data_IF_670949486080
#
_entry.id   IF_670949486080
#
_cell.length_a   1.000
_cell.length_b   1.000
_cell.length_c   1.000
_cell.angle_alpha   90.00
_cell.angle_beta   90.00
_cell.angle_gamma   90.00
#
_symmetry.space_group_name_H-M   'P 1'
#
loop_
_entity.id
_entity.type
_entity.pdbx_description
1 polymer ?
#
# COMPACT_ATOMS: atom_id res chain seq x y z
N UNK A 1 1.83 -6.23 18.38
CA UNK A 1 1.64 -5.89 17.03
C UNK A 1 3.08 -5.72 17.12
N UNK A 2 3.26 -5.83 15.74
CA UNK A 2 4.61 -5.84 14.61
C UNK A 2 5.20 -4.84 13.84
N UNK A 3 6.03 -4.45 13.77
CA UNK A 3 6.79 -3.17 13.18
C UNK A 3 7.05 -3.89 11.93
N UNK A 4 6.88 -3.57 10.39
CA UNK A 4 7.20 -3.75 8.78
C UNK A 4 7.79 -3.05 8.31
N UNK A 5 9.24 -3.07 7.70
CA UNK A 5 9.40 -1.95 6.89
C UNK A 5 9.40 -1.95 5.34
N UNK A 6 9.02 -0.69 5.10
CA UNK A 6 8.51 -0.90 3.24
C UNK A 6 9.82 -0.47 2.81
N UNK A 7 9.86 -1.02 1.66
CA UNK A 7 10.11 -0.84 0.55
C UNK A 7 9.96 1.12 -0.34
N UNK A 8 10.79 1.79 -0.30
CA UNK A 8 10.83 3.33 -1.03
C UNK A 8 9.43 3.29 -2.15
N UNK A 9 8.45 3.83 -1.91
CA UNK A 9 7.36 4.32 -2.70
C UNK A 9 6.44 3.15 -2.88
N UNK A 10 6.51 2.70 -1.60
CA UNK A 10 5.50 1.60 -1.61
C UNK A 10 3.92 2.35 -0.64
N UNK A 11 4.62 3.01 0.19
CA UNK A 11 3.56 3.09 1.63
C UNK A 11 2.61 4.39 0.42
N UNK A 12 2.08 4.73 -0.57
CA UNK A 12 1.19 5.29 -1.22
C UNK A 12 0.13 4.38 -1.38
N UNK A 13 0.37 2.83 -1.46
CA UNK A 13 -0.41 1.96 -1.49
C UNK A 13 -1.10 1.35 -0.30
N UNK A 14 -0.50 1.66 1.06
CA UNK A 14 -0.90 1.23 2.03
C UNK A 14 -1.70 2.75 2.87
N UNK A 15 -3.07 2.04 3.50
CA UNK A 15 -4.05 3.27 4.04
C UNK A 15 -3.87 2.72 5.18
N UNK A 16 -3.91 3.10 6.39
CA UNK A 16 -4.80 2.64 7.53
C UNK A 16 -6.25 2.27 7.86
N UNK A 17 -6.30 0.57 8.59
CA UNK A 17 -7.49 0.49 7.96
C UNK A 17 -7.23 -0.37 6.77
N UNK A 18 -6.58 -0.42 5.71
CA UNK A 18 -6.48 -0.90 4.97
C UNK A 18 -5.97 -2.54 4.92
N UNK A 19 -5.93 -3.66 3.69
CA UNK A 19 -5.58 -4.47 3.88
C UNK A 19 -4.02 -4.79 2.61
N UNK A 20 -2.84 -5.75 3.58
CA UNK A 20 -1.58 -5.82 2.90
C UNK A 20 -1.59 -7.28 3.46
N UNK A 21 -0.96 -8.18 2.96
CA UNK A 21 -0.88 -9.13 2.70
C UNK A 21 0.78 -9.50 2.75
N UNK A 22 1.48 -10.13 3.99
CA UNK A 22 2.82 -10.13 4.22
C UNK A 22 2.80 -12.41 4.04
N UNK A 23 3.55 -12.65 3.53
CA UNK A 23 4.31 -13.69 3.23
C UNK A 23 3.23 -14.50 2.57
N UNK A 24 2.11 -13.68 1.61
CA UNK A 24 0.32 -14.18 1.41
C UNK A 24 -0.41 -14.24 2.34
N UNK A 25 -0.29 -13.78 3.92
CA UNK A 25 -1.00 -13.40 5.25
C UNK A 25 -1.52 -12.24 5.47
N UNK A 26 -3.14 -12.36 4.63
CA UNK A 26 -4.10 -11.12 4.51
C UNK A 26 -4.00 -10.14 6.00
N UNK A 27 -3.37 -9.30 5.94
CA UNK A 27 -3.58 -8.53 7.34
C UNK A 27 -4.11 -7.48 7.59
N UNK A 28 -4.55 -6.59 8.25
CA UNK A 28 -4.92 -5.07 8.16
C UNK A 28 -3.94 -4.34 9.26
N UNK A 29 -3.53 -3.10 7.85
CA UNK A 29 -3.10 -2.18 8.21
C UNK A 29 -3.05 -1.48 9.74
N UNK A 30 -2.62 -1.65 10.88
CA UNK A 30 -2.85 -0.63 12.07
C UNK A 30 -2.59 0.81 11.83
N UNK A 31 -1.56 1.47 11.59
CA UNK A 31 -0.83 2.29 10.83
C UNK A 31 0.35 2.48 9.90
N UNK A 32 0.63 3.24 9.16
CA UNK A 32 2.00 3.65 8.07
C UNK A 32 2.26 5.07 8.03
N UNK A 33 3.59 4.65 7.87
CA UNK A 33 4.46 5.92 8.22
C UNK A 33 5.11 5.29 6.39
N UNK A 34 5.97 6.50 6.11
CA UNK A 34 6.58 6.72 4.59
C UNK A 34 7.80 5.23 4.77
N UNK A 35 8.31 4.65 6.11
CA UNK A 35 9.03 3.94 5.74
C UNK A 35 8.72 2.54 6.58
N UNK A 36 7.97 2.16 7.08
CA UNK A 36 7.04 1.38 7.61
C UNK A 36 5.55 0.86 7.84
N UNK A 37 4.83 0.38 8.56
CA UNK A 37 3.43 -0.52 8.46
C UNK A 37 3.29 -1.35 10.02
N UNK A 38 2.64 -1.24 10.42
CA UNK A 38 2.12 -2.10 11.86
C UNK A 38 1.25 -2.67 11.42
N UNK A 39 1.04 -3.97 12.02
CA UNK A 39 0.10 -5.18 12.06
C UNK A 39 -0.31 -5.55 13.35
N UNK A 40 -1.60 -5.90 13.81
CA UNK A 40 -1.42 -6.28 14.65
C UNK A 40 -1.82 -8.65 14.41
N UNK A 41 -0.72 -9.17 14.98
CA UNK A 41 -1.06 -10.61 14.77
C UNK A 41 -1.64 -10.94 15.74
N UNK A 42 -3.32 -11.95 15.78
CA UNK A 42 -3.77 -12.86 16.78
C UNK A 42 -3.34 -14.05 16.40
N UNK A 43 -3.31 -14.77 18.38
CA UNK A 43 -2.91 -16.26 18.23
C UNK A 43 -3.29 -17.23 17.39
N UNK A 44 -4.20 -16.69 16.63
CA UNK A 44 -4.35 -18.20 15.75
C UNK A 44 -3.52 -17.85 13.95
N UNK A 45 -3.39 -16.49 14.14
CA UNK A 45 -2.29 -16.18 12.73
C UNK A 45 -0.72 -16.59 13.18
N UNK A 46 -0.49 -16.13 14.78
CA UNK A 46 0.81 -16.35 14.56
C UNK A 46 1.21 -18.29 14.66
N UNK A 47 -0.13 -18.93 15.59
CA UNK A 47 0.20 -20.33 15.30
C UNK A 47 0.29 -20.57 14.12
N UNK A 48 -0.49 -20.29 13.04
CA UNK A 48 -0.89 -21.10 11.80
C UNK A 48 -0.34 -20.85 10.77
N UNK A 49 1.13 -19.49 11.03
CA UNK A 49 1.56 -18.96 9.91
C UNK A 49 3.17 -18.96 10.25
N UNK A 50 3.77 -18.38 8.81
CA UNK A 50 5.47 -18.65 9.34
C UNK A 50 5.54 -17.18 10.49
N UNK A 51 5.02 -16.41 10.29
CA UNK A 51 4.61 -15.05 10.81
C UNK A 51 5.48 -15.07 12.70
N UNK A 52 4.52 -15.64 12.98
CA UNK A 52 4.48 -16.61 14.69
C UNK A 52 6.21 -17.12 15.38
N UNK A 53 7.44 -17.06 13.77
CA UNK A 53 8.68 -18.09 14.40
C UNK A 53 9.65 -16.89 13.89
N UNK A 54 8.90 -16.16 13.08
CA UNK A 54 9.93 -14.97 12.01
C UNK A 54 10.84 -14.60 13.24
N UNK A 55 11.84 -13.36 13.40
CA UNK A 55 12.80 -12.59 13.81
C UNK A 55 13.57 -11.44 13.22
N UNK A 56 13.05 -10.70 14.04
CA UNK A 56 13.27 -8.85 13.58
C UNK A 56 14.77 -9.13 12.50
N UNK A 57 14.56 -8.31 11.72
CA UNK A 57 15.56 -7.96 10.08
C UNK A 57 15.14 -9.49 9.32
N UNK A 58 14.48 -10.46 9.50
CA UNK A 58 13.80 -11.04 8.56
C UNK A 58 13.48 -10.47 6.96
N UNK A 59 13.60 -11.22 5.90
CA UNK A 59 12.93 -10.56 4.63
C UNK A 59 11.34 -10.71 4.86
N UNK A 60 10.60 -10.46 4.08
CA UNK A 60 9.29 -10.92 3.99
C UNK A 60 8.74 -10.40 2.48
N UNK A 61 7.77 -11.39 1.59
CA UNK A 61 7.19 -10.97 0.37
C UNK A 61 6.07 -9.99 1.42
N UNK A 62 5.90 -9.13 0.29
CA UNK A 62 4.84 -7.51 0.57
C UNK A 62 3.97 -7.53 -0.82
N UNK A 63 2.88 -8.06 -0.58
CA UNK A 63 1.65 -7.42 -1.19
C UNK A 63 0.70 -6.96 -1.57
N UNK A 64 0.99 -5.46 -1.70
CA UNK A 64 -0.43 -4.39 -1.66
C UNK A 64 -1.96 -4.66 -2.25
N UNK A 65 -3.02 -3.74 -1.60
CA UNK A 65 -4.21 -4.56 -1.98
C UNK A 65 -4.20 -4.12 -3.76
N UNK A 66 -4.77 -4.95 -4.44
CA UNK A 66 -4.94 -4.47 -5.79
C UNK A 66 -6.15 -3.49 -6.20
N UNK A 67 -6.68 -3.07 -5.37
CA UNK A 67 -8.00 -1.92 -5.25
C UNK A 67 -7.14 -1.08 -5.44
N UNK A 68 -5.96 -0.34 -4.78
CA UNK A 68 -4.48 0.50 -4.79
C UNK A 68 -4.36 0.98 -6.26
N UNK A 69 -3.61 -0.15 -6.70
CA UNK A 69 -2.99 -0.10 -8.09
C UNK A 69 -4.15 -0.16 -9.24
N UNK A 70 -5.50 -0.60 -9.06
CA UNK A 70 -6.79 0.03 -9.87
C UNK A 70 -6.90 1.25 -9.87
N UNK A 71 -6.83 2.19 -8.72
CA UNK A 71 -7.27 2.94 -8.53
C UNK A 71 -6.33 4.53 -9.03
N UNK A 72 -4.89 3.97 -8.86
CA UNK A 72 -4.25 4.56 -9.27
C UNK A 72 -4.43 4.33 -10.82
N UNK A 73 -4.20 4.07 -11.58
CA UNK A 73 -4.26 3.32 -13.00
C UNK A 73 -5.40 4.48 -13.91
N UNK A 74 -6.80 4.37 -12.85
CA UNK A 74 -7.94 5.35 -13.08
C UNK A 74 -7.57 6.62 -13.23
N UNK A 75 -6.38 7.00 -11.93
CA UNK A 75 -6.71 8.23 -11.71
C UNK A 75 -5.32 8.57 -12.92
N UNK A 76 -4.34 8.08 -13.33
CA UNK A 76 -3.41 8.58 -14.36
C UNK A 76 -3.80 8.35 -15.90
N UNK A 77 -5.06 7.55 -15.65
CA UNK A 77 -6.04 7.59 -17.27
C UNK A 77 -6.44 9.00 -17.50
N UNK A 78 -6.97 9.59 -16.57
CA UNK A 78 -7.80 10.83 -16.30
C UNK A 78 -6.73 11.90 -16.10
N UNK A 79 -5.78 11.89 -15.83
CA UNK A 79 -4.72 13.17 -15.93
C UNK A 79 -4.28 13.13 -17.26
N UNK A 80 -4.28 12.07 -18.26
CA UNK A 80 -4.02 12.17 -19.35
C UNK A 80 -5.14 13.44 -20.37
N UNK A 81 -6.31 13.30 -20.23
CA UNK A 81 -7.39 14.11 -20.98
C UNK A 81 -7.77 15.47 -20.39
N UNK A 82 -6.37 16.19 -19.69
CA UNK A 82 -6.74 17.57 -18.80
C UNK A 82 -5.90 18.06 -20.37
N UNK A 83 -5.41 18.11 -20.89
CA UNK A 83 -4.45 19.28 -21.91
C UNK A 83 -5.60 19.70 -23.14
N UNK A 84 -5.56 21.39 -22.39
CA UNK A 84 -6.48 22.18 -23.70
C UNK A 84 -7.27 22.56 -24.31
N UNK A 85 -8.36 23.41 -23.71
CA UNK A 85 -8.84 24.47 -24.59
C UNK A 85 -8.67 25.69 -24.17
N UNK A 86 -7.53 26.36 -24.70
CA UNK A 86 -6.97 27.87 -24.36
C UNK A 86 -7.01 28.18 -25.87
N UNK A 87 -8.28 28.86 -26.40
CA UNK A 87 -8.45 29.76 -27.57
C UNK A 87 -7.62 31.03 -27.10
N UNK A 88 -6.81 31.39 -27.72
CA UNK A 88 -5.95 32.97 -27.68
C UNK A 88 -7.73 33.91 -28.06
N UNK A 89 -7.42 35.17 -27.21
CA UNK A 89 -8.49 36.39 -27.40
C UNK A 89 -7.58 37.06 -28.74
N UNK A 90 -8.69 36.67 -29.53
CA UNK A 90 -8.69 37.69 -30.96
C UNK A 90 -8.49 39.04 -30.75
N UNK A 91 -7.49 40.06 -31.09
CA UNK A 91 -7.87 41.41 -30.63
C UNK A 91 -8.75 41.95 -31.69
N UNK A 92 -9.82 42.85 -31.51
CA UNK A 92 -9.87 43.40 -32.71
C UNK A 92 -11.34 44.58 -32.02
#
# INVERSE_FOLDING_TARGET
>A
VVEIGLPPGMARYLVAKGSIAVDGVSLTVVDVTDTSFTVSLIPETLTRTTLGTRTPGEQVNLEVDVLAKYVERLLAGRAGTATTSTSPEETA
#
